data_IF_225301372867
#
_entry.id   IF_225301372867
#
_cell.length_a   1.000
_cell.length_b   1.000
_cell.length_c   1.000
_cell.angle_alpha   90.00
_cell.angle_beta   90.00
_cell.angle_gamma   90.00
#
_symmetry.space_group_name_H-M   'P 1'
#
loop_
_entity.id
_entity.type
_entity.pdbx_description
1 polymer ?
#
# COMPACT_ATOMS: atom_id res chain seq x y z
N UNK A 1 0.64 -15.19 -0.21
CA UNK A 1 1.29 -15.03 1.16
C UNK A 1 0.50 -13.48 2.02
N UNK A 2 -0.60 -14.63 2.78
CA UNK A 2 -1.96 -13.76 3.34
C UNK A 2 -0.80 -12.23 4.06
N UNK A 3 -1.38 -10.88 3.62
CA UNK A 3 -0.57 -9.83 3.66
C UNK A 3 -1.28 -9.20 5.51
N UNK A 4 -2.61 -10.20 5.59
CA UNK A 4 -2.55 -9.70 7.02
C UNK A 4 -2.25 -10.63 8.02
N UNK A 5 -2.08 -12.07 7.69
CA UNK A 5 -1.19 -12.37 8.44
C UNK A 5 -0.18 -12.52 8.83
N UNK A 6 0.77 -11.97 8.09
CA UNK A 6 2.24 -11.42 7.98
C UNK A 6 2.30 -9.79 9.21
N UNK A 7 1.04 -9.05 9.03
CA UNK A 7 1.49 -7.64 9.54
C UNK A 7 0.71 -7.91 10.81
N UNK A 8 0.04 -8.80 10.76
CA UNK A 8 -0.72 -9.11 12.36
C UNK A 8 0.19 -9.86 13.22
N UNK A 9 1.78 -10.11 12.84
CA UNK A 9 2.68 -10.00 13.90
C UNK A 9 3.01 -8.91 14.77
N UNK A 10 3.28 -7.97 14.29
CA UNK A 10 3.24 -6.70 14.34
C UNK A 10 1.95 -6.06 15.10
N UNK A 11 1.28 -5.93 14.09
CA UNK A 11 -0.25 -5.21 14.53
C UNK A 11 -1.42 -6.38 14.96
N UNK A 12 -1.44 -6.80 15.91
CA UNK A 12 -2.36 -7.75 16.68
C UNK A 12 -4.36 -7.35 16.15
N UNK A 13 -4.41 -5.62 16.36
CA UNK A 13 -5.38 -5.50 16.06
C UNK A 13 -6.25 -6.33 14.82
N UNK A 14 -5.51 -6.39 13.39
CA UNK A 14 -5.51 -6.86 12.25
C UNK A 14 -5.94 -8.10 12.20
N UNK A 15 -5.93 -8.94 13.09
CA UNK A 15 -6.30 -10.36 13.74
C UNK A 15 -7.93 -10.21 13.75
N UNK A 16 -8.18 -9.36 14.79
CA UNK A 16 -9.57 -8.80 15.45
C UNK A 16 -10.60 -8.29 13.73
N UNK A 17 -9.98 -7.92 12.96
CA UNK A 17 -10.91 -7.61 11.91
C UNK A 17 -11.72 -8.75 11.13
N UNK A 18 -13.01 -8.15 11.33
CA UNK A 18 -13.94 -8.87 10.21
C UNK A 18 -13.62 -8.87 9.05
N UNK A 19 -14.07 -10.55 8.18
CA UNK A 19 -13.31 -10.17 6.72
C UNK A 19 -13.80 -9.24 5.73
N UNK A 20 -15.43 -8.53 6.34
CA UNK A 20 -15.68 -7.47 5.47
C UNK A 20 -14.58 -6.20 5.32
N UNK A 21 -14.39 -5.73 6.23
CA UNK A 21 -13.08 -4.96 7.09
C UNK A 21 -11.89 -5.03 6.09
N UNK A 22 -11.34 -6.03 5.97
CA UNK A 22 -9.87 -6.69 5.35
C UNK A 22 -10.29 -6.65 3.77
N UNK A 23 -11.31 -6.79 3.42
CA UNK A 23 -11.71 -6.79 1.95
C UNK A 23 -11.98 -5.30 1.84
N UNK A 24 -12.92 -4.45 2.20
CA UNK A 24 -13.41 -3.14 2.47
C UNK A 24 -11.60 -2.12 2.23
N UNK A 25 -10.67 -2.53 2.83
CA UNK A 25 -9.03 -1.71 2.90
C UNK A 25 -8.81 -2.42 2.09
N UNK A 26 -8.63 -3.08 1.49
CA UNK A 26 -8.03 -3.94 0.26
C UNK A 26 -8.43 -3.15 -1.15
N UNK A 27 -9.69 -2.86 -1.31
CA UNK A 27 -10.59 -2.14 -2.11
C UNK A 27 -10.70 -0.10 -2.18
N UNK A 28 -9.89 0.17 -1.02
CA UNK A 28 -9.75 1.24 -0.82
C UNK A 28 -8.49 1.44 -1.17
N UNK A 29 -7.24 1.00 -0.75
CA UNK A 29 -5.86 0.35 -1.21
C UNK A 29 -5.89 0.90 -2.77
N UNK A 30 -6.62 -0.58 -3.35
CA UNK A 30 -6.21 -0.32 -4.85
C UNK A 30 -6.90 1.06 -4.95
N UNK A 31 -7.97 1.52 -5.31
CA UNK A 31 -8.51 2.64 -5.25
C UNK A 31 -7.29 3.82 -5.32
N UNK A 32 -6.90 4.20 -4.16
CA UNK A 32 -5.80 4.88 -3.66
C UNK A 32 -4.44 4.55 -4.77
N UNK A 33 -3.80 3.84 -4.80
CA UNK A 33 -3.08 3.25 -5.93
C UNK A 33 -3.14 3.97 -7.07
N UNK A 34 -4.83 3.32 -7.45
CA UNK A 34 -5.02 3.91 -9.14
C UNK A 34 -5.50 5.52 -9.10
N UNK A 35 -5.83 6.14 -8.15
CA UNK A 35 -6.49 7.52 -8.10
C UNK A 35 -5.00 8.37 -8.08
N UNK A 36 -3.76 8.20 -7.39
CA UNK A 36 -2.19 8.40 -7.64
C UNK A 36 -1.29 7.55 -8.64
N UNK A 37 -2.24 7.37 -9.56
CA UNK A 37 -1.28 6.54 -11.00
C UNK A 37 -0.39 5.66 -10.97
N UNK A 38 -0.19 4.81 -9.67
CA UNK A 38 0.61 3.95 -9.32
C UNK A 38 0.57 2.34 -9.46
N UNK A 39 -0.95 2.51 -10.00
CA UNK A 39 -1.72 1.21 -10.87
C UNK A 39 -2.32 1.08 -11.95
N UNK A 40 -1.93 0.69 -12.64
CA UNK A 40 -2.84 0.85 -14.10
C UNK A 40 -4.64 0.64 -13.34
N UNK A 41 -5.21 1.02 -14.85
CA UNK A 41 -6.55 1.38 -14.83
C UNK A 41 -7.14 -0.15 -14.37
N UNK A 42 -8.72 0.06 -13.93
CA UNK A 42 -8.95 -1.68 -13.76
C UNK A 42 -9.61 -1.81 -14.82
N UNK A 43 -9.34 -3.51 -15.27
CA UNK A 43 -9.55 -4.04 -14.24
C UNK A 43 -8.30 -4.53 -13.60
N UNK A 44 -6.87 -4.08 -14.10
CA UNK A 44 -5.38 -4.48 -13.89
C UNK A 44 -5.56 -4.62 -12.52
N UNK A 45 -4.33 -5.41 -11.66
CA UNK A 45 -4.03 -4.80 -10.47
C UNK A 45 -2.28 -5.25 -10.50
N UNK A 46 -1.79 -4.75 -12.20
CA UNK A 46 -0.25 -4.09 -11.96
C UNK A 46 -0.23 -3.09 -11.47
N UNK A 47 0.90 -3.31 -10.84
CA UNK A 47 1.40 -1.96 -9.87
C UNK A 47 2.33 -1.09 -11.15
N UNK A 48 2.47 -0.14 -11.30
CA UNK A 48 3.24 0.41 -12.00
C UNK A 48 4.94 0.94 -11.63
N UNK A 49 5.44 0.70 -12.37
CA UNK A 49 7.34 0.82 -12.31
C UNK A 49 7.42 2.15 -11.60
N UNK A 50 8.03 2.43 -10.17
CA UNK A 50 7.97 3.44 -9.68
C UNK A 50 9.20 4.33 -10.60
N UNK A 51 9.29 5.52 -11.03
CA UNK A 51 10.50 6.22 -11.11
C UNK A 51 10.65 7.32 -10.37
N UNK A 52 11.26 7.08 -9.20
CA UNK A 52 11.24 7.98 -8.43
C UNK A 52 12.54 8.62 -8.25
N UNK A 53 12.47 10.41 -8.34
CA UNK A 53 13.46 11.25 -8.42
C UNK A 53 14.04 11.32 -6.91
N UNK A 54 15.47 11.17 -6.97
CA UNK A 54 16.39 11.13 -5.92
C UNK A 54 16.13 12.55 -4.95
N UNK A 55 15.77 13.49 -5.97
CA UNK A 55 15.76 15.38 -5.40
C UNK A 55 14.28 15.57 -4.56
N UNK A 56 13.05 14.73 -4.97
CA UNK A 56 12.01 14.57 -4.20
C UNK A 56 12.03 13.80 -2.92
N UNK A 57 12.80 13.41 -2.46
CA UNK A 57 13.47 12.27 -1.24
C UNK A 57 14.45 12.65 -0.91
N UNK A 58 15.60 13.72 -1.40
CA UNK A 58 17.17 14.28 -0.55
C UNK A 58 16.62 14.33 1.35
N UNK A 59 15.77 14.95 1.60
CA UNK A 59 15.74 15.22 2.89
C UNK A 59 15.51 14.05 3.54
N UNK A 60 14.93 12.97 3.54
CA UNK A 60 15.11 11.61 3.55
C UNK A 60 16.68 10.66 3.38
N UNK A 61 17.35 10.64 2.54
CA UNK A 61 18.21 10.26 1.79
C UNK A 61 19.20 11.21 2.79
N UNK A 62 19.43 12.20 2.82
CA UNK A 62 20.64 13.14 3.74
C UNK A 62 20.29 12.59 5.37
N UNK A 63 19.14 12.11 5.88
CA UNK A 63 18.73 12.20 7.54
C UNK A 63 18.58 13.53 8.10
N UNK A 64 17.66 14.23 7.24
CA UNK A 64 16.90 15.53 7.76
C UNK A 64 15.81 15.21 8.56
N UNK A 65 15.45 13.94 8.66
CA UNK A 65 13.81 13.80 9.16
C UNK A 65 14.31 13.57 10.71
#
# INVERSE_FOLDING_TARGET
RDFFAEEAEDHPELDEWAEYTREKWRRDFYSFLRSTGLMEKHPSVVVRKFILRPEAFAFFLYGLV
#
